data_IF_414308845469
#
_entry.id   IF_414308845469
#
_cell.length_a   1.000
_cell.length_b   1.000
_cell.length_c   1.000
_cell.angle_alpha   90.00
_cell.angle_beta   90.00
_cell.angle_gamma   90.00
#
_symmetry.space_group_name_H-M   'P 1'
#
loop_
_entity.id
_entity.type
_entity.pdbx_description
1 polymer ?
#
# COMPACT_ATOMS: atom_id res chain seq x y z
N UNK A 1 1.77 39.00 -17.66
CA UNK A 1 2.80 38.52 -16.61
C UNK A 1 4.22 39.43 -17.21
N UNK A 2 5.06 39.76 -15.71
CA UNK A 2 6.43 40.37 -15.95
C UNK A 2 7.27 39.26 -16.33
N UNK A 3 8.29 40.33 -17.34
CA UNK A 3 9.15 38.79 -17.64
C UNK A 3 10.04 38.38 -16.76
N UNK A 4 10.32 38.47 -15.25
CA UNK A 4 10.40 38.15 -14.70
C UNK A 4 10.21 36.63 -14.27
N UNK A 5 8.67 36.92 -14.03
CA UNK A 5 7.52 36.16 -13.52
C UNK A 5 7.43 34.64 -14.24
N UNK A 6 7.54 34.99 -15.56
CA UNK A 6 7.95 34.23 -17.02
C UNK A 6 9.07 33.10 -16.47
N UNK A 7 10.13 33.75 -16.15
CA UNK A 7 11.25 33.47 -16.34
C UNK A 7 11.75 32.22 -14.70
N UNK A 8 11.07 33.25 -13.63
CA UNK A 8 10.71 32.32 -12.75
C UNK A 8 9.82 30.96 -12.64
N UNK A 9 8.86 30.73 -13.39
CA UNK A 9 8.54 29.93 -13.60
C UNK A 9 8.95 28.87 -14.71
N UNK A 10 9.44 29.31 -15.57
CA UNK A 10 10.72 28.56 -16.68
C UNK A 10 11.06 27.65 -15.51
N UNK A 11 12.08 28.44 -14.95
CA UNK A 11 13.06 27.61 -14.35
C UNK A 11 12.74 26.78 -12.95
N UNK A 12 11.24 27.27 -12.40
CA UNK A 12 10.90 26.59 -11.47
C UNK A 12 10.52 25.14 -11.79
N UNK A 13 9.82 25.04 -13.20
CA UNK A 13 9.47 23.80 -13.44
C UNK A 13 10.44 23.30 -14.19
N UNK A 14 11.57 23.69 -14.44
CA UNK A 14 13.09 22.65 -14.89
C UNK A 14 13.09 22.46 -14.01
N UNK A 15 13.59 22.84 -12.37
CA UNK A 15 14.43 22.44 -11.30
C UNK A 15 13.45 21.40 -10.37
N UNK A 16 12.12 21.33 -10.64
CA UNK A 16 11.27 20.16 -10.40
C UNK A 16 11.37 19.08 -11.06
N UNK A 17 11.25 19.27 -12.34
CA UNK A 17 11.25 18.12 -13.63
C UNK A 17 12.81 17.01 -12.77
N UNK A 18 13.63 18.04 -12.85
CA UNK A 18 15.01 17.18 -12.02
C UNK A 18 14.86 16.59 -10.72
N UNK A 19 13.67 17.06 -9.84
CA UNK A 19 13.73 16.87 -8.47
C UNK A 19 14.78 17.40 -7.97
N UNK A 20 15.03 18.59 -8.19
CA UNK A 20 15.78 19.42 -7.52
C UNK A 20 15.03 20.20 -6.30
N UNK A 21 14.22 19.83 -5.79
CA UNK A 21 13.27 20.52 -4.80
C UNK A 21 13.29 22.14 -4.64
N UNK A 22 14.56 21.13 -3.67
CA UNK A 22 15.29 22.84 -2.66
C UNK A 22 15.39 24.19 -3.67
N UNK A 23 15.93 23.69 -4.57
CA UNK A 23 16.26 24.66 -5.69
C UNK A 23 14.86 25.30 -6.04
N UNK A 24 14.24 24.40 -6.87
CA UNK A 24 12.39 24.98 -7.15
C UNK A 24 11.83 25.47 -6.84
N UNK A 25 11.65 25.59 -5.37
CA UNK A 25 10.83 26.42 -4.07
C UNK A 25 11.20 27.49 -4.03
N UNK A 26 12.02 28.32 -3.73
CA UNK A 26 12.33 29.93 -4.05
C UNK A 26 11.81 30.57 -5.25
N UNK A 27 11.76 29.85 -6.62
CA UNK A 27 11.12 30.12 -8.45
C UNK A 27 9.36 29.86 -7.75
N UNK A 28 9.34 29.08 -7.60
CA UNK A 28 7.73 28.63 -7.69
C UNK A 28 7.30 29.64 -6.52
N UNK A 29 7.74 30.10 -5.06
CA UNK A 29 6.98 30.83 -4.12
C UNK A 29 7.35 32.07 -4.72
N UNK A 30 8.27 32.51 -5.13
CA UNK A 30 7.57 33.65 -6.36
C UNK A 30 6.14 33.99 -6.56
N UNK A 31 6.13 32.95 -7.71
CA UNK A 31 4.93 33.19 -8.34
C UNK A 31 3.50 33.34 -7.56
N UNK A 32 3.48 32.13 -6.95
CA UNK A 32 2.27 32.53 -5.97
C UNK A 32 2.09 33.53 -4.87
N UNK A 33 3.54 34.44 -4.44
CA UNK A 33 3.51 35.67 -3.93
C UNK A 33 2.71 36.60 -4.72
N UNK A 34 3.15 36.59 -6.18
CA UNK A 34 2.75 37.23 -6.80
C UNK A 34 1.41 37.04 -7.41
N UNK A 35 0.31 36.27 -6.55
CA UNK A 35 -0.92 35.68 -6.59
C UNK A 35 -1.36 34.91 -8.14
N UNK A 36 0.17 34.52 -8.57
CA UNK A 36 -0.29 33.72 -10.30
C UNK A 36 -1.34 32.67 -10.22
N UNK A 37 -2.54 32.86 -10.84
CA UNK A 37 -3.38 31.74 -10.60
C UNK A 37 -3.10 29.98 -11.36
N UNK A 38 -1.94 30.24 -11.22
CA UNK A 38 -1.72 28.53 -12.16
C UNK A 38 -1.55 27.29 -10.85
N UNK A 39 -2.49 26.72 -11.10
CA UNK A 39 -3.17 25.33 -10.42
C UNK A 39 -1.60 24.19 -10.71
N UNK A 40 -1.08 24.10 -11.45
CA UNK A 40 0.03 23.66 -11.80
C UNK A 40 1.59 23.76 -10.64
N UNK A 41 1.87 25.08 -10.53
CA UNK A 41 2.34 25.38 -9.53
C UNK A 41 2.15 25.22 -8.27
N UNK A 42 0.97 25.25 -7.65
CA UNK A 42 0.47 25.05 -6.62
C UNK A 42 0.53 23.69 -6.31
N UNK A 43 0.39 22.70 -6.79
CA UNK A 43 0.53 21.09 -7.02
C UNK A 43 1.78 21.04 -6.91
N UNK A 44 2.80 21.35 -7.70
CA UNK A 44 4.37 21.54 -7.57
C UNK A 44 4.72 21.54 -6.31
N UNK A 45 4.19 22.84 -5.65
CA UNK A 45 4.77 23.13 -4.05
C UNK A 45 4.36 22.46 -3.15
N UNK A 46 2.71 21.78 -3.45
CA UNK A 46 2.42 20.91 -2.58
C UNK A 46 3.35 19.26 -2.40
N UNK A 47 3.67 19.15 -3.55
CA UNK A 47 4.93 18.29 -3.90
C UNK A 47 6.14 18.08 -2.97
N UNK A 48 6.33 19.53 -3.11
CA UNK A 48 8.13 19.24 -2.18
C UNK A 48 7.69 19.79 -1.04
N UNK A 49 6.27 20.53 -0.37
CA UNK A 49 6.15 20.66 0.63
C UNK A 49 5.84 18.64 1.38
N UNK A 50 4.93 18.12 0.44
CA UNK A 50 4.98 16.87 1.18
C UNK A 50 5.80 15.99 1.43
N UNK A 51 7.16 15.78 0.39
CA UNK A 51 8.21 14.98 0.59
C UNK A 51 9.03 15.69 1.69
N UNK A 52 9.12 16.95 2.00
CA UNK A 52 9.72 17.48 2.84
C UNK A 52 8.97 17.07 4.48
N UNK A 53 8.05 16.33 4.58
CA UNK A 53 6.88 16.03 5.36
C UNK A 53 6.75 17.64 6.19
N UNK A 54 6.17 18.17 5.78
CA UNK A 54 5.29 19.48 6.03
C UNK A 54 4.04 19.56 4.78
N UNK A 55 3.12 18.16 5.67
CA UNK A 55 1.97 18.11 5.47
C UNK A 55 0.83 19.03 5.27
N UNK A 56 0.98 20.01 6.54
CA UNK A 56 -0.24 21.16 6.27
C UNK A 56 0.09 21.84 5.25
N UNK A 57 1.34 22.53 4.83
CA UNK A 57 1.81 23.11 3.84
C UNK A 57 1.21 22.34 2.36
N UNK A 58 1.48 21.24 2.11
CA UNK A 58 1.25 20.68 1.32
C UNK A 58 -0.11 20.41 0.90
N UNK A 59 -1.38 20.28 2.12
CA UNK A 59 -2.33 20.28 2.38
C UNK A 59 -2.88 21.74 1.56
N UNK A 60 -2.71 22.85 1.73
CA UNK A 60 -3.04 24.16 1.38
C UNK A 60 -3.04 24.41 -0.30
N UNK A 61 -1.13 23.52 -0.33
CA UNK A 61 -0.94 23.87 -1.69
C UNK A 61 -2.21 22.87 -2.61
N UNK A 62 -2.07 22.20 -2.32
CA UNK A 62 -3.44 21.05 -3.17
C UNK A 62 -4.78 21.72 -3.06
N UNK A 63 -5.26 21.55 -1.79
CA UNK A 63 -6.62 22.75 -2.07
C UNK A 63 -6.39 24.22 -2.89
N UNK A 64 -5.36 24.63 -2.82
CA UNK A 64 -5.39 26.26 -3.79
C UNK A 64 -5.55 25.54 -5.16
N UNK A 65 -4.82 24.48 -5.62
CA UNK A 65 -4.60 24.27 -7.02
C UNK A 65 -6.17 23.61 -7.41
N UNK A 66 -6.52 22.75 -6.67
CA UNK A 66 -8.19 22.01 -6.84
C UNK A 66 -9.19 23.34 -6.80
N UNK A 67 -8.90 24.66 -6.08
CA UNK A 67 -9.76 25.85 -6.41
C UNK A 67 -9.69 26.42 -7.40
N UNK A 68 -8.35 26.46 -7.78
CA UNK A 68 -8.08 27.22 -9.13
C UNK A 68 -8.66 25.94 -10.54
N UNK A 69 -8.14 24.57 -10.15
CA UNK A 69 -8.67 24.01 -11.46
C UNK A 69 -9.30 23.07 -10.25
N UNK A 70 -10.89 22.72 -10.52
CA UNK A 70 -11.47 21.52 -9.56
C UNK A 70 -11.19 20.26 -10.15
N UNK A 71 -10.98 20.31 -11.61
CA UNK A 71 -10.66 18.91 -12.28
C UNK A 71 -9.48 18.59 -12.57
N UNK A 72 -7.82 18.85 -11.07
CA UNK A 72 -6.71 18.87 -11.84
C UNK A 72 -6.90 17.06 -10.92
N UNK A 73 -7.00 16.20 -11.18
CA UNK A 73 -7.10 15.01 -11.12
C UNK A 73 -5.60 14.89 -10.37
N UNK A 74 -4.65 15.09 -11.06
CA UNK A 74 -3.38 15.18 -9.88
C UNK A 74 -3.10 15.75 -8.39
N UNK A 75 -3.62 16.96 -8.85
CA UNK A 75 -3.62 17.55 -7.39
C UNK A 75 -4.65 17.28 -6.53
N UNK A 76 -5.74 16.32 -6.64
CA UNK A 76 -6.14 15.66 -5.84
C UNK A 76 -6.06 14.39 -5.19
N UNK A 77 -5.21 13.58 -6.33
CA UNK A 77 -4.45 12.97 -5.92
C UNK A 77 -3.75 12.69 -4.87
N UNK A 78 -3.02 13.94 -5.07
CA UNK A 78 -1.79 14.38 -4.22
C UNK A 78 -2.08 14.84 -2.78
N UNK A 79 -3.12 15.29 -2.66
CA UNK A 79 -4.08 15.77 -1.69
C UNK A 79 -4.52 14.14 -0.90
N UNK A 80 -5.17 13.53 -1.32
CA UNK A 80 -5.67 12.01 -0.80
C UNK A 80 -4.53 11.39 -0.26
N UNK A 81 -3.38 11.62 -0.79
CA UNK A 81 -1.65 10.78 -0.49
C UNK A 81 -1.70 11.61 1.12
N UNK A 82 -1.73 12.86 0.84
CA UNK A 82 -1.18 13.47 1.99
C UNK A 82 -2.17 13.78 3.46
N UNK A 83 -3.88 13.01 2.89
CA UNK A 83 -4.26 13.15 3.78
C UNK A 83 -4.06 11.51 4.80
N UNK A 84 -3.66 10.80 4.01
CA UNK A 84 -3.65 9.21 4.50
C UNK A 84 -2.34 9.24 4.97
N UNK A 85 -1.24 10.33 4.81
CA UNK A 85 -0.48 10.29 5.84
C UNK A 85 -0.56 10.68 7.10
N UNK A 86 -1.58 12.03 6.57
CA UNK A 86 -1.82 12.63 7.92
C UNK A 86 -2.70 11.46 9.08
N UNK A 87 -3.26 10.34 8.62
CA UNK A 87 -4.11 9.32 8.90
C UNK A 87 -5.27 9.97 8.62
N UNK A 88 -5.79 10.86 7.64
CA UNK A 88 -6.96 11.20 7.56
C UNK A 88 -7.77 10.18 6.54
N UNK A 89 -7.86 9.10 6.78
CA UNK A 89 -8.25 8.22 5.50
C UNK A 89 -9.71 8.82 5.32
N UNK A 90 -10.70 8.64 5.77
CA UNK A 90 -11.93 8.92 5.53
C UNK A 90 -12.08 9.92 3.99
N UNK A 91 -10.78 11.29 4.85
CA UNK A 91 -11.10 12.39 3.43
C UNK A 91 -10.65 11.57 2.11
N UNK A 92 -9.18 11.54 2.46
CA UNK A 92 -8.57 10.52 1.43
C UNK A 92 -9.10 9.52 0.57
N UNK A 93 -9.94 8.81 1.61
CA UNK A 93 -10.90 8.02 0.03
C UNK A 93 -11.51 8.53 -0.74
N UNK A 94 -12.17 9.73 -0.17
CA UNK A 94 -13.22 10.81 -0.99
C UNK A 94 -12.89 11.20 -2.15
N UNK A 95 -11.78 11.89 -1.85
CA UNK A 95 -10.76 12.31 -2.97
C UNK A 95 -10.70 11.33 -4.07
N UNK A 96 -10.27 10.03 -3.52
CA UNK A 96 -9.56 9.01 -4.59
C UNK A 96 -10.62 8.85 -5.32
N UNK A 97 -12.26 8.54 -4.53
CA UNK A 97 -13.44 8.03 -5.47
C UNK A 97 -13.62 9.20 -6.38
N UNK A 98 -13.90 10.70 -5.65
CA UNK A 98 -13.87 11.52 -6.64
C UNK A 98 -12.72 11.72 -8.02
N UNK A 99 -11.62 11.28 -8.15
CA UNK A 99 -10.78 11.64 -8.88
C UNK A 99 -10.91 10.02 -9.97
N UNK A 100 -11.72 8.64 -9.29
CA UNK A 100 -11.90 7.64 -9.78
C UNK A 100 -13.24 7.97 -10.83
N UNK A 101 -14.13 8.57 -10.25
CA UNK A 101 -15.16 8.96 -11.54
C UNK A 101 -15.32 9.69 -12.33
N UNK A 102 -14.36 10.59 -11.87
CA UNK A 102 -13.91 11.69 -13.08
C UNK A 102 -13.13 11.05 -14.19
N UNK A 103 -12.52 9.92 -13.81
CA UNK A 103 -11.77 9.26 -14.90
C UNK A 103 -12.63 8.19 -15.30
N UNK A 104 -13.61 7.72 -15.38
CA UNK A 104 -14.60 6.51 -15.97
C UNK A 104 -15.04 7.13 -16.75
N UNK A 105 -15.49 8.88 -17.12
CA UNK A 105 -16.06 8.99 -18.52
C UNK A 105 -15.41 8.14 -19.40
N UNK A 106 -16.07 8.19 -20.80
CA UNK A 106 -16.25 7.55 -21.93
C UNK A 106 -14.57 7.93 -22.66
N UNK A 107 -13.66 7.14 -22.22
CA UNK A 107 -12.28 7.56 -22.77
C UNK A 107 -11.06 7.25 -21.64
N UNK A 108 -11.76 7.03 -20.51
CA UNK A 108 -10.60 7.82 -19.71
C UNK A 108 -10.70 6.13 -19.00
N UNK A 109 -9.29 5.87 -19.74
CA UNK A 109 -8.28 4.79 -18.73
C UNK A 109 -7.95 5.18 -17.75
N UNK A 110 -8.02 4.83 -16.22
CA UNK A 110 -7.50 4.95 -15.35
C UNK A 110 -5.50 5.02 -15.56
N UNK A 111 -4.85 5.99 -14.79
CA UNK A 111 -3.30 5.34 -15.43
C UNK A 111 -3.17 4.16 -14.45
N UNK A 112 -2.05 3.69 -14.96
CA UNK A 112 -1.86 2.48 -13.53
C UNK A 112 -0.96 3.14 -12.37
N UNK A 113 -0.20 4.10 -12.54
CA UNK A 113 0.17 4.82 -11.58
C UNK A 113 -1.10 5.58 -10.18
N UNK A 114 -2.60 6.13 -10.76
CA UNK A 114 -3.47 6.35 -10.46
C UNK A 114 -4.06 4.91 -9.59
N UNK A 115 -4.03 3.98 -9.70
CA UNK A 115 -4.54 2.96 -9.36
C UNK A 115 -3.54 2.16 -8.93
N UNK A 116 -2.29 2.26 -8.68
CA UNK A 116 -1.27 1.45 -7.76
C UNK A 116 -1.16 2.52 -6.76
N UNK A 117 -1.84 4.10 -6.86
CA UNK A 117 -1.76 4.58 -5.28
C UNK A 117 -3.08 4.41 -4.88
N UNK A 118 -4.13 3.90 -5.24
CA UNK A 118 -5.23 3.61 -4.91
C UNK A 118 -5.41 2.98 -4.38
N UNK A 119 -4.56 1.27 -4.62
CA UNK A 119 -4.38 0.77 -4.04
C UNK A 119 -3.63 -0.13 -2.93
N UNK A 120 -2.41 1.20 -2.97
CA UNK A 120 -1.96 1.26 -1.90
C UNK A 120 -2.52 1.43 -0.23
N UNK A 121 -3.30 2.79 -0.84
CA UNK A 121 -4.36 3.54 0.04
C UNK A 121 -5.22 2.47 0.80
N UNK A 122 -5.88 1.75 0.13
CA UNK A 122 -7.09 0.42 0.46
C UNK A 122 -6.09 -0.34 1.68
N UNK A 123 -4.74 -0.82 1.33
CA UNK A 123 -4.17 -1.69 2.05
C UNK A 123 -3.66 -0.91 3.00
N UNK A 124 -3.10 0.10 3.51
CA UNK A 124 -2.95 1.07 4.21
C UNK A 124 -4.09 1.38 5.25
N UNK A 125 -5.62 1.40 4.84
CA UNK A 125 -6.68 1.33 5.67
C UNK A 125 -6.79 -0.23 6.24
N UNK A 126 -6.45 -0.93 5.12
CA UNK A 126 -6.73 -2.08 5.97
C UNK A 126 -5.62 -2.86 7.16
N UNK A 127 -4.27 -2.29 6.96
CA UNK A 127 -3.84 -2.22 7.82
C UNK A 127 -4.14 -1.75 9.14
N UNK A 128 -4.51 -0.54 8.89
CA UNK A 128 -5.84 0.06 10.53
C UNK A 128 -6.47 -0.56 11.16
N UNK A 129 -7.20 -1.68 10.17
CA UNK A 129 -7.97 -2.88 10.92
C UNK A 129 -7.63 -3.67 11.15
N UNK A 130 -7.29 -4.08 10.75
CA UNK A 130 -5.59 -5.48 11.30
C UNK A 130 -5.38 -4.90 12.95
N UNK A 131 -4.83 -3.57 12.93
CA UNK A 131 -4.27 -3.14 14.25
C UNK A 131 -5.21 -3.34 15.46
N UNK A 132 -6.77 -2.82 15.04
CA UNK A 132 -7.57 -2.80 15.15
C UNK A 132 -8.31 -4.33 15.87
N UNK A 133 -8.04 -5.36 15.15
CA UNK A 133 -8.46 -6.33 15.19
C UNK A 133 -9.77 -6.72 14.34
N UNK A 134 -10.57 -5.97 13.72
CA UNK A 134 -11.43 -5.63 12.26
C UNK A 134 -10.96 -6.59 11.08
N UNK A 135 -10.61 -8.05 11.37
CA UNK A 135 -10.28 -8.52 10.18
C UNK A 135 -11.17 -8.97 8.68
N UNK A 136 -12.28 -8.75 9.23
CA UNK A 136 -13.29 -8.58 7.98
C UNK A 136 -13.57 -7.62 7.22
N UNK A 137 -13.22 -6.32 8.10
CA UNK A 137 -13.21 -4.83 7.22
C UNK A 137 -11.86 -4.75 6.77
N UNK A 138 -10.36 -5.68 7.57
CA UNK A 138 -9.39 -5.20 6.20
C UNK A 138 -9.34 -6.72 5.11
N UNK A 139 -10.12 -7.45 5.40
CA UNK A 139 -10.17 -8.28 4.33
C UNK A 139 -10.87 -7.85 3.01
N UNK A 140 -11.71 -7.29 3.17
CA UNK A 140 -12.83 -6.16 2.54
C UNK A 140 -11.95 -4.89 2.05
N UNK A 141 -10.62 -4.15 2.47
CA UNK A 141 -10.29 -3.13 1.75
C UNK A 141 -9.27 -3.60 1.24
N UNK A 142 -8.24 -4.92 1.62
CA UNK A 142 -7.33 -5.91 0.96
C UNK A 142 -7.88 -6.06 -0.44
N UNK A 143 -9.18 -6.49 -0.64
CA UNK A 143 -10.09 -7.31 -1.89
C UNK A 143 -9.91 -5.94 -2.88
N UNK A 144 -10.64 -4.63 -1.81
CA UNK A 144 -10.54 -3.73 -3.28
C UNK A 144 -9.30 -3.26 -4.13
N UNK A 145 -7.74 -3.33 -3.10
CA UNK A 145 -6.78 -3.04 -3.18
C UNK A 145 -6.56 -3.92 -4.92
N UNK A 146 -6.39 -5.20 -4.30
CA UNK A 146 -5.66 -6.37 -5.41
C UNK A 146 -6.88 -6.23 -6.94
N UNK A 147 -8.56 -5.52 -6.45
CA UNK A 147 -9.34 -5.39 -8.01
C UNK A 147 -8.62 -4.01 -8.41
N UNK A 148 -8.05 -3.49 -7.81
CA UNK A 148 -7.16 -2.28 -8.73
C UNK A 148 -5.84 -2.82 -9.30
N UNK A 149 -5.18 -3.44 -8.51
CA UNK A 149 -3.72 -3.91 -8.57
C UNK A 149 -3.21 -5.54 -8.57
N UNK A 150 -4.16 -6.43 -9.23
CA UNK A 150 -4.11 -7.43 -8.98
C UNK A 150 -2.48 -8.90 -8.95
N UNK A 151 -1.35 -7.57 -9.55
CA UNK A 151 -0.44 -8.02 -9.17
C UNK A 151 0.39 -7.43 -8.01
N UNK A 152 -0.22 -6.84 -7.15
CA UNK A 152 0.58 -6.75 -5.87
C UNK A 152 0.48 -7.97 -4.95
N UNK A 153 1.62 -8.44 -4.99
CA UNK A 153 2.18 -9.66 -4.13
C UNK A 153 2.20 -9.49 -2.39
N UNK A 154 2.23 -8.45 -2.39
CA UNK A 154 2.88 -8.21 -0.98
C UNK A 154 1.08 -8.00 -0.25
N UNK A 155 0.58 -7.35 -0.97
CA UNK A 155 -0.71 -7.34 -0.46
C UNK A 155 -1.72 -8.25 -0.60
N UNK A 156 -1.52 -9.35 -1.44
CA UNK A 156 -2.20 -10.62 -1.29
C UNK A 156 -1.70 -11.33 -0.33
N UNK A 157 -0.47 -11.29 0.31
CA UNK A 157 -0.30 -11.85 1.48
C UNK A 157 -0.59 -11.29 2.72
N UNK A 158 -1.06 -9.95 2.64
CA UNK A 158 -1.48 -9.49 3.89
C UNK A 158 -2.64 -9.90 3.75
N UNK A 159 -3.51 -10.01 2.76
CA UNK A 159 -5.13 -10.71 2.19
C UNK A 159 -5.10 -11.80 3.09
N UNK A 160 -4.01 -12.98 2.85
CA UNK A 160 -3.80 -13.97 3.44
C UNK A 160 -3.85 -14.27 4.99
N UNK A 161 -2.60 -13.59 5.29
CA UNK A 161 -2.91 -13.33 6.87
C UNK A 161 -3.66 -12.83 7.15
N UNK A 162 -4.67 -12.12 7.15
CA UNK A 162 -5.74 -11.33 7.57
C UNK A 162 -7.01 -12.32 7.31
N UNK A 163 -7.08 -13.09 6.39
CA UNK A 163 -7.87 -14.57 6.29
C UNK A 163 -7.64 -15.62 6.91
N UNK A 164 -6.65 -16.10 7.61
CA UNK A 164 -6.15 -16.98 8.33
C UNK A 164 -6.05 -15.98 9.93
N UNK A 165 -6.06 -15.09 10.21
CA UNK A 165 -6.03 -14.82 11.26
C UNK A 165 -7.80 -14.37 12.06
N UNK A 166 -8.71 -14.35 10.67
CA UNK A 166 -10.22 -14.04 10.82
C UNK A 166 -11.02 -16.15 10.72
N UNK A 167 -9.85 -17.04 11.03
CA UNK A 167 -10.17 -17.96 10.79
C UNK A 167 -10.51 -18.96 9.38
N UNK A 168 -10.55 -17.87 8.14
CA UNK A 168 -11.33 -18.28 6.82
C UNK A 168 -9.92 -19.02 6.13
N UNK A 169 -9.33 -19.86 6.69
CA UNK A 169 -8.24 -20.75 6.51
C UNK A 169 -8.10 -21.11 5.07
N UNK A 170 -9.24 -21.27 4.19
CA UNK A 170 -9.00 -22.36 3.05
C UNK A 170 -8.96 -21.06 1.90
N UNK A 171 -9.76 -20.56 2.24
CA UNK A 171 -9.45 -18.65 1.42
C UNK A 171 -8.08 -18.49 1.43
N UNK A 172 -7.22 -18.01 2.90
CA UNK A 172 -6.26 -17.75 2.98
C UNK A 172 -5.12 -19.01 2.50
N UNK A 173 -5.53 -20.38 2.05
CA UNK A 173 -4.51 -21.38 1.53
C UNK A 173 -4.66 -21.14 0.12
N UNK A 174 -5.98 -20.28 -0.17
CA UNK A 174 -5.87 -20.42 -1.91
C UNK A 174 -4.95 -18.93 -2.79
N UNK A 175 -5.28 -17.76 -1.49
CA UNK A 175 -4.65 -16.77 -1.87
C UNK A 175 -2.81 -17.16 -1.84
N UNK A 176 -2.45 -17.84 -0.64
CA UNK A 176 -1.00 -17.92 -0.70
C UNK A 176 -0.59 -19.03 -2.04
N UNK A 177 -1.48 -20.36 -2.52
CA UNK A 177 -0.99 -20.80 -3.44
C UNK A 177 -1.20 -19.86 -4.87
N UNK A 178 -1.59 -18.58 -4.97
CA UNK A 178 -1.63 -18.11 -6.16
C UNK A 178 -0.35 -17.14 -6.24
N UNK A 179 -0.09 -16.89 -5.09
CA UNK A 179 1.50 -15.83 -4.73
C UNK A 179 2.71 -17.30 -5.41
N UNK A 180 2.36 -18.20 -4.46
CA UNK A 180 3.78 -19.50 -4.74
C UNK A 180 3.46 -20.18 -6.18
N UNK A 181 2.42 -19.67 -7.10
CA UNK A 181 2.39 -20.10 -8.30
C UNK A 181 3.02 -19.38 -9.46
N UNK A 182 3.14 -17.83 -8.85
CA UNK A 182 4.23 -17.18 -9.62
C UNK A 182 5.37 -17.04 -8.86
N UNK A 183 5.65 -17.35 -7.49
CA UNK A 183 7.25 -17.21 -7.13
C UNK A 183 7.22 -17.99 -6.30
N UNK A 184 7.41 -19.24 -6.25
CA UNK A 184 7.69 -20.58 -5.40
C UNK A 184 8.37 -20.60 -4.83
N UNK A 185 9.85 -19.93 -5.00
CA UNK A 185 10.66 -19.88 -3.67
C UNK A 185 10.48 -18.22 -2.65
N UNK A 186 9.56 -17.66 -2.81
CA UNK A 186 9.23 -16.79 -2.32
C UNK A 186 9.19 -16.90 -0.73
N UNK A 187 9.89 -17.18 0.49
CA UNK A 187 9.91 -17.59 2.01
C UNK A 187 9.17 -16.74 2.18
N UNK A 188 9.11 -15.56 2.70
CA UNK A 188 7.77 -15.09 3.45
C UNK A 188 6.03 -15.98 3.08
N UNK A 189 5.62 -15.85 2.04
CA UNK A 189 4.75 -16.63 1.72
C UNK A 189 4.76 -18.09 1.58
N UNK A 190 5.78 -19.24 1.83
CA UNK A 190 6.27 -20.19 2.06
C UNK A 190 5.87 -20.85 3.24
N UNK A 191 6.22 -19.77 4.04
CA UNK A 191 6.46 -19.12 6.04
C UNK A 191 4.99 -19.61 6.24
N UNK A 192 3.97 -18.38 5.39
CA UNK A 192 2.44 -18.03 6.26
C UNK A 192 1.57 -19.62 5.27
N UNK A 193 1.99 -19.84 3.55
CA UNK A 193 1.37 -21.57 3.99
C UNK A 193 1.44 -22.18 4.54
N UNK A 194 2.69 -22.50 4.94
CA UNK A 194 2.70 -23.50 6.00
C UNK A 194 2.28 -23.68 7.64
N UNK A 195 1.80 -22.03 7.88
CA UNK A 195 1.08 -21.72 9.21
C UNK A 195 -0.28 -22.06 8.76
N UNK A 196 -1.00 -22.13 7.33
CA UNK A 196 -1.97 -21.80 7.00
C UNK A 196 -2.47 -23.25 7.20
N UNK A 197 -1.62 -23.91 6.59
CA UNK A 197 -1.87 -25.53 6.68
C UNK A 197 -1.50 -26.53 8.47
N UNK A 198 -1.02 -25.91 8.97
CA UNK A 198 -0.73 -25.90 10.51
C UNK A 198 -2.46 -25.97 11.33
N UNK A 199 -3.06 -24.54 10.85
CA UNK A 199 -3.74 -24.09 11.30
C UNK A 199 -5.46 -25.07 11.09
N UNK A 200 -4.97 -25.48 9.97
CA UNK A 200 -5.66 -26.53 9.00
C UNK A 200 -5.82 -28.16 9.20
N UNK A 201 -4.66 -28.12 10.56
CA UNK A 201 -4.45 -29.75 10.99
C UNK A 201 -3.52 -30.52 9.56
N UNK A 202 -3.31 -29.70 8.98
CA UNK A 202 -2.30 -30.45 7.93
C UNK A 202 -0.43 -30.37 8.28
N UNK A 203 -0.39 -30.61 9.90
CA UNK A 203 0.89 -30.29 10.48
C UNK A 203 2.48 -31.02 9.30
N UNK A 204 2.05 -32.27 8.99
CA UNK A 204 2.90 -32.90 8.33
C UNK A 204 3.39 -32.30 7.01
N UNK A 205 2.90 -31.77 6.20
CA UNK A 205 3.16 -30.70 5.08
C UNK A 205 3.42 -29.65 5.68
N UNK A 206 2.71 -28.98 6.93
CA UNK A 206 2.93 -27.63 7.31
C UNK A 206 4.74 -27.54 7.52
N UNK A 207 5.35 -28.79 8.30
CA UNK A 207 6.72 -29.55 8.21
C UNK A 207 7.59 -29.26 7.02
N UNK A 208 6.89 -30.04 6.54
CA UNK A 208 7.52 -30.48 4.84
C UNK A 208 8.28 -29.14 4.36
N UNK A 209 6.74 -27.77 4.21
CA UNK A 209 7.38 -26.73 3.52
C UNK A 209 8.18 -26.37 4.52
N UNK A 210 8.17 -25.97 5.90
CA UNK A 210 9.08 -25.25 6.61
C UNK A 210 10.61 -25.56 6.49
N UNK A 211 10.35 -27.23 6.55
CA UNK A 211 12.08 -27.85 6.22
C UNK A 211 12.75 -26.88 5.01
N UNK A 212 11.95 -27.46 3.74
CA UNK A 212 12.58 -26.48 2.82
C UNK A 212 13.03 -25.41 2.54
N UNK A 213 11.81 -24.36 2.98
CA UNK A 213 12.39 -22.88 3.69
C UNK A 213 13.90 -23.00 4.30
N UNK A 214 14.09 -23.68 5.50
CA UNK A 214 15.65 -23.58 5.78
C UNK A 214 16.27 -23.93 5.08
N UNK A 215 15.94 -25.17 4.49
CA UNK A 215 16.83 -26.02 3.26
C UNK A 215 17.75 -24.66 2.40
N UNK A 216 16.86 -24.05 1.80
CA UNK A 216 17.30 -22.88 0.70
C UNK A 216 18.16 -21.54 1.81
N UNK A 217 17.60 -21.08 3.24
CA UNK A 217 18.17 -20.21 3.72
C UNK A 217 17.90 -20.54 5.22
N UNK A 218 19.34 -21.68 5.38
CA UNK A 218 19.52 -21.68 6.59
C UNK A 218 19.93 -20.56 7.69
N UNK A 219 19.84 -19.73 7.45
CA UNK A 219 20.07 -18.42 8.76
C UNK A 219 18.32 -17.75 8.61
N UNK A 220 17.00 -18.21 7.60
CA UNK A 220 16.30 -17.59 8.24
C UNK A 220 15.38 -18.22 9.83
N UNK A 221 15.60 -17.20 10.81
CA UNK A 221 15.33 -17.40 11.94
C UNK A 221 13.81 -17.83 11.80
N UNK A 222 13.14 -17.07 10.97
CA UNK A 222 11.85 -16.89 11.48
C UNK A 222 11.04 -18.68 11.16
N UNK A 223 11.71 -18.59 9.63
CA UNK A 223 11.80 -20.59 9.94
C UNK A 223 12.09 -21.86 10.85
N UNK A 224 13.13 -21.57 10.68
CA UNK A 224 13.35 -22.50 11.94
C UNK A 224 12.74 -22.15 13.42
N UNK A 225 12.15 -20.88 13.80
CA UNK A 225 11.04 -20.85 15.00
C UNK A 225 9.86 -21.43 14.89
N UNK A 226 9.12 -21.41 13.78
CA UNK A 226 8.07 -22.03 13.33
C UNK A 226 8.29 -23.62 13.22
N UNK A 227 9.46 -23.77 12.44
CA UNK A 227 9.48 -25.45 12.53
C UNK A 227 9.54 -26.19 13.45
N UNK A 228 10.40 -25.35 14.28
CA UNK A 228 10.31 -26.23 16.03
C UNK A 228 9.14 -25.96 16.98
N UNK A 229 8.19 -24.73 16.49
CA UNK A 229 7.11 -24.92 17.34
C UNK A 229 5.74 -25.77 16.67
N UNK A 230 5.90 -26.12 15.30
CA UNK A 230 5.13 -26.95 14.87
C UNK A 230 5.59 -28.28 15.04
N UNK A 231 6.76 -29.11 15.18
CA UNK A 231 7.38 -30.17 15.89
C UNK A 231 6.93 -30.61 16.95
N UNK A 232 7.34 -28.96 17.97
CA UNK A 232 7.12 -28.94 18.97
C UNK A 232 5.55 -29.70 19.45
N UNK A 233 4.49 -29.42 18.45
CA UNK A 233 3.39 -29.72 18.97
C UNK A 233 2.45 -30.87 18.65
N UNK A 234 3.44 -31.13 17.77
CA UNK A 234 2.99 -32.41 17.08
C UNK A 234 3.19 -33.50 17.77
N UNK A 235 4.74 -33.45 18.50
CA UNK A 235 5.20 -34.38 19.27
C UNK A 235 4.14 -34.52 20.40
N UNK A 236 3.87 -33.30 21.15
CA UNK A 236 2.61 -33.33 22.47
C UNK A 236 1.79 -33.72 22.04
N UNK A 237 0.84 -33.85 20.76
CA UNK A 237 -0.07 -33.96 20.16
C UNK A 237 -0.18 -35.64 20.14
N UNK A 238 0.72 -36.56 19.64
CA UNK A 238 0.91 -37.88 19.32
C UNK A 238 0.91 -38.80 20.99
N UNK A 239 2.12 -38.11 21.16
CA UNK A 239 2.32 -37.99 23.07
C UNK A 239 0.59 -38.44 23.80
N UNK A 240 -0.12 -37.63 23.52
CA UNK A 240 -1.26 -37.51 24.24
C UNK A 240 -2.46 -39.01 24.07
N UNK A 241 -2.22 -39.43 22.33
CA UNK A 241 -2.93 -40.55 22.23
C UNK A 241 -2.76 -41.69 22.49
N UNK A 242 -1.58 -42.11 22.75
CA UNK A 242 -0.50 -43.48 23.08
C UNK A 242 -0.98 -43.83 24.52
N UNK A 243 -1.73 -42.94 25.70
CA UNK A 243 -1.64 -43.01 27.28
C UNK A 243 -2.70 -43.17 27.67
N UNK A 244 -3.61 -43.60 26.92
CA UNK A 244 -5.30 -44.29 27.43
C UNK A 244 -5.49 -45.80 26.50
N UNK A 245 -4.50 -46.58 27.16
CA UNK A 245 -5.10 -48.16 27.10
C UNK A 245 -5.52 -48.82 28.51
#
# INVERSE_FOLDING_TARGET
MDEKLREALATGRELYAKKEYARAEPYLTQLVSAKVPYADVYNMLGVIHHDAGQFAKAQNCFEEALRINPNYTEAGLNLAVTYNDMGRYHEAKDLYLNALNQSTKPGGKLDAFVMGKLANMYADIAEVYVAAGAYEEAISEYRRALALRPTFIDIRLKLAQSLRDAGQLEEARRELKTILAQNPDWAPARIHYALTLFSLKNGAEAVTVLESVVEDDPENRRAKLYLDMVRSHLQRSGASTDGGG
#
